data_IF_606490344527
#
_entry.id   IF_606490344527
#
_cell.length_a   1.000
_cell.length_b   1.000
_cell.length_c   1.000
_cell.angle_alpha   90.00
_cell.angle_beta   90.00
_cell.angle_gamma   90.00
#
_symmetry.space_group_name_H-M   'P 1'
#
loop_
_entity.id
_entity.type
_entity.pdbx_description
1 polymer ?
#
# COMPACT_ATOMS: atom_id res chain seq x y z
N UNK A 1 4.72 -1.83 1.41
CA UNK A 1 3.42 -2.41 1.08
C UNK A 1 2.97 -1.96 2.11
N UNK A 2 1.58 -2.31 2.25
CA UNK A 2 0.44 -2.16 3.54
C UNK A 2 -0.11 -3.01 3.52
N UNK A 3 -0.53 -3.84 4.67
CA UNK A 3 -1.32 -4.71 5.05
C UNK A 3 -2.68 -3.78 5.67
N UNK A 4 -3.81 -4.65 6.11
CA UNK A 4 -5.25 -4.02 5.78
C UNK A 4 -5.65 -4.54 7.50
N UNK A 5 -5.84 -4.02 8.34
CA UNK A 5 -6.88 -3.71 9.20
C UNK A 5 -8.72 -3.53 10.19
N UNK A 6 -9.32 -3.90 10.04
CA UNK A 6 -10.53 -3.77 10.12
C UNK A 6 -10.84 -2.46 11.29
N UNK A 7 -11.23 -1.81 11.08
CA UNK A 7 -11.58 -0.34 12.16
C UNK A 7 -12.22 -0.93 13.08
N UNK A 8 -13.20 -1.70 13.31
CA UNK A 8 -13.65 -2.53 14.34
C UNK A 8 -12.46 -3.02 15.54
N UNK A 9 -11.63 -3.68 15.04
CA UNK A 9 -10.55 -4.27 15.52
C UNK A 9 -9.84 -3.60 16.23
N UNK A 10 -9.54 -2.03 15.53
CA UNK A 10 -8.27 -1.08 15.86
C UNK A 10 -9.10 -0.79 17.12
N UNK A 11 -10.37 -0.45 17.31
CA UNK A 11 -11.63 0.19 18.54
C UNK A 11 -11.42 -0.63 19.44
N UNK A 12 -11.68 -1.92 19.20
CA UNK A 12 -11.55 -3.00 20.85
C UNK A 12 -10.10 -3.03 21.20
N UNK A 13 -8.96 -2.73 20.26
CA UNK A 13 -7.42 -3.05 21.00
C UNK A 13 -7.07 -1.53 20.36
N UNK A 14 -7.05 -0.70 20.99
CA UNK A 14 -6.40 0.48 20.95
C UNK A 14 -4.61 0.07 20.89
N UNK A 15 -4.25 -0.83 21.66
CA UNK A 15 -2.86 -1.07 21.41
C UNK A 15 -2.07 -1.77 19.92
N UNK A 16 -3.19 -1.91 18.78
CA UNK A 16 -2.74 -2.32 17.88
C UNK A 16 -2.23 -1.10 17.11
N UNK A 17 -2.58 -0.09 17.71
CA UNK A 17 -2.70 1.34 17.00
C UNK A 17 -1.39 2.15 17.13
N UNK A 18 -0.51 1.49 18.36
CA UNK A 18 0.85 1.80 18.86
C UNK A 18 1.73 0.86 18.01
N UNK A 19 1.41 0.00 17.78
CA UNK A 19 2.44 -1.36 17.44
C UNK A 19 3.19 -0.95 15.99
N UNK A 20 4.91 -1.08 16.47
CA UNK A 20 5.92 -0.46 15.45
C UNK A 20 5.58 -1.50 14.41
N UNK A 21 5.46 -0.72 13.47
CA UNK A 21 5.95 -1.77 11.99
C UNK A 21 7.29 -2.72 12.04
N UNK A 22 8.28 -2.48 13.30
CA UNK A 22 9.70 -2.68 12.79
C UNK A 22 9.84 -4.78 13.59
N UNK A 23 9.39 -4.38 14.74
CA UNK A 23 9.41 -5.90 15.53
C UNK A 23 9.17 -7.22 14.61
N UNK A 24 7.97 -7.39 13.48
CA UNK A 24 7.54 -8.21 13.03
C UNK A 24 7.83 -8.15 11.48
N UNK A 25 7.92 -6.76 11.11
CA UNK A 25 7.50 -6.45 9.31
C UNK A 25 8.62 -5.94 8.59
N UNK A 26 9.67 -5.81 9.01
CA UNK A 26 10.74 -5.34 8.38
C UNK A 26 10.62 -4.01 7.55
N UNK A 27 11.55 -2.86 6.97
CA UNK A 27 10.91 -1.98 6.32
C UNK A 27 10.23 -1.58 5.62
N UNK A 28 9.53 -0.10 4.85
CA UNK A 28 8.72 0.01 4.13
C UNK A 28 7.70 -0.66 4.31
N UNK A 29 7.31 -0.51 5.75
CA UNK A 29 5.52 -1.54 5.93
C UNK A 29 4.95 0.17 6.09
N UNK A 30 3.44 -0.61 5.90
CA UNK A 30 2.89 0.58 6.17
C UNK A 30 0.98 -0.43 6.60
N UNK A 31 0.28 0.43 7.60
CA UNK A 31 -1.37 -0.29 7.55
C UNK A 31 -2.01 0.63 6.88
N UNK A 32 -3.17 -0.30 6.38
CA UNK A 32 -4.55 0.28 5.58
C UNK A 32 -5.44 0.11 6.57
N UNK A 33 -6.50 0.38 6.73
CA UNK A 33 -8.07 0.64 7.93
C UNK A 33 -9.10 0.37 6.47
N UNK A 34 -9.71 -0.89 7.14
CA UNK A 34 -10.88 -0.89 6.23
C UNK A 34 -11.95 -0.65 7.37
N UNK A 35 -12.65 0.20 6.92
CA UNK A 35 -14.64 0.40 7.39
C UNK A 35 -15.26 -0.67 7.14
N UNK A 36 -15.39 -1.74 8.25
CA UNK A 36 -15.98 -2.70 8.43
C UNK A 36 -17.52 -2.55 9.15
N UNK A 37 -18.61 -3.29 8.75
CA UNK A 37 -19.89 -3.31 8.78
C UNK A 37 -20.62 -3.52 10.44
N UNK A 38 -19.36 -3.45 11.09
CA UNK A 38 -19.27 -3.34 12.67
C UNK A 38 -19.07 -1.86 12.81
N UNK A 39 -18.63 -0.87 12.18
CA UNK A 39 -18.34 0.40 12.39
C UNK A 39 -19.73 1.22 11.64
N UNK A 40 -20.66 0.45 11.12
CA UNK A 40 -21.75 1.24 10.39
C UNK A 40 -22.69 0.95 11.02
N UNK A 41 -23.12 2.61 11.46
CA UNK A 41 -24.33 3.24 12.69
C UNK A 41 -25.11 3.86 11.78
N UNK A 42 -26.54 4.01 11.85
CA UNK A 42 -27.64 4.27 11.49
C UNK A 42 -28.28 5.57 12.16
N UNK A 43 -28.40 6.71 10.84
CA UNK A 43 -28.91 7.90 11.90
C UNK A 43 -30.75 7.75 11.87
N UNK A 44 -30.73 8.52 13.01
CA UNK A 44 -31.92 8.63 13.61
C UNK A 44 -33.39 8.30 12.60
N UNK A 45 -32.94 8.26 10.89
CA UNK A 45 -33.73 8.94 9.82
C UNK A 45 -33.81 7.28 8.88
N UNK A 46 -33.10 6.32 9.45
CA UNK A 46 -32.67 5.01 8.52
C UNK A 46 -31.55 5.09 7.91
N UNK A 47 -31.07 5.94 7.60
CA UNK A 47 -30.07 6.09 7.00
C UNK A 47 -28.46 5.70 7.35
N UNK A 48 -27.79 5.40 6.81
CA UNK A 48 -26.15 4.91 7.12
C UNK A 48 -25.83 6.45 7.24
N UNK A 49 -24.87 6.58 8.57
CA UNK A 49 -24.21 7.94 9.08
C UNK A 49 -23.04 7.91 7.83
N UNK A 50 -22.50 9.01 6.96
CA UNK A 50 -21.68 8.93 6.35
C UNK A 50 -20.21 10.08 7.22
N UNK A 51 -20.82 10.32 8.38
CA UNK A 51 -19.89 11.29 8.98
C UNK A 51 -18.69 10.72 9.69
N UNK A 52 -17.20 10.80 9.64
CA UNK A 52 -16.42 10.00 10.37
C UNK A 52 -15.93 10.75 11.69
N UNK A 53 -16.18 9.96 12.81
CA UNK A 53 -16.58 10.47 13.99
C UNK A 53 -15.14 10.27 14.71
N UNK A 54 -14.32 9.80 14.19
CA UNK A 54 -12.47 9.92 14.79
C UNK A 54 -11.37 9.00 13.57
N UNK A 55 -10.27 8.85 14.40
CA UNK A 55 -9.23 8.01 13.57
C UNK A 55 -8.73 7.01 13.72
N UNK A 56 -8.35 6.18 13.43
CA UNK A 56 -7.78 6.46 11.89
C UNK A 56 -8.85 6.44 10.83
N UNK A 57 -8.76 7.39 9.88
CA UNK A 57 -9.34 7.63 8.04
C UNK A 57 -9.15 5.96 7.85
N UNK A 58 -10.42 5.57 7.15
CA UNK A 58 -10.16 4.31 5.79
C UNK A 58 -10.05 4.55 5.20
N UNK A 59 -9.53 3.12 4.48
CA UNK A 59 -9.06 3.53 2.79
C UNK A 59 -9.66 2.49 1.43
N UNK A 60 -10.71 1.97 2.48
CA UNK A 60 -11.52 1.38 1.76
C UNK A 60 -13.24 2.29 0.77
N UNK A 61 -13.26 3.77 1.57
CA UNK A 61 -14.39 4.33 1.59
C UNK A 61 -13.49 6.06 1.05
N UNK A 62 -14.53 6.53 0.04
CA UNK A 62 -13.80 7.47 -0.69
C UNK A 62 -13.97 9.02 0.02
N UNK A 63 -13.03 9.32 0.53
CA UNK A 63 -13.12 10.62 2.00
C UNK A 63 -13.44 12.05 0.54
N UNK A 64 -14.51 12.69 1.87
CA UNK A 64 -14.43 14.30 1.50
C UNK A 64 -14.21 14.81 2.47
N UNK A 65 -13.62 16.31 2.72
CA UNK A 65 -13.58 17.34 3.84
C UNK A 65 -14.13 17.85 3.25
N UNK A 66 -15.48 18.49 4.04
CA UNK A 66 -16.20 19.67 4.06
C UNK A 66 -16.48 20.63 5.19
N UNK A 67 -16.58 22.03 4.86
CA UNK A 67 -15.61 23.15 5.50
C UNK A 67 -16.97 24.29 4.78
N UNK A 68 -17.94 24.68 5.44
CA UNK A 68 -18.85 25.68 4.91
C UNK A 68 -19.24 25.38 3.83
N UNK A 69 -19.21 26.20 2.74
CA UNK A 69 -19.72 25.77 1.48
C UNK A 69 -18.38 25.18 0.54
N UNK A 70 -17.22 24.93 1.25
CA UNK A 70 -16.31 24.27 0.43
C UNK A 70 -16.15 22.74 0.69
N UNK A 71 -15.70 21.74 -0.48
CA UNK A 71 -15.25 20.32 -0.50
C UNK A 71 -14.27 20.00 -1.14
N UNK A 72 -13.48 19.19 -0.30
CA UNK A 72 -12.31 18.43 -1.38
C UNK A 72 -12.35 17.23 -1.10
N UNK A 73 -12.09 16.68 -2.01
CA UNK A 73 -12.59 15.35 -2.44
C UNK A 73 -10.68 14.28 -2.16
N UNK A 74 -10.54 14.13 -0.83
CA UNK A 74 -9.19 13.59 -0.78
C UNK A 74 -8.66 12.22 -0.27
N UNK A 75 -7.52 11.37 -0.68
CA UNK A 75 -7.53 10.15 0.03
C UNK A 75 -5.95 10.32 1.03
N UNK A 76 -6.59 9.91 2.47
CA UNK A 76 -5.69 9.62 3.14
C UNK A 76 -4.76 8.58 3.26
N UNK A 77 -3.63 8.32 2.83
CA UNK A 77 -2.71 7.24 2.71
C UNK A 77 -2.11 7.44 4.47
N UNK A 78 -1.98 6.53 4.97
CA UNK A 78 -0.84 6.25 6.29
C UNK A 78 0.36 6.63 5.93
N UNK A 79 1.08 7.10 6.23
CA UNK A 79 2.90 7.33 5.99
C UNK A 79 3.56 5.97 6.08
N UNK A 80 4.47 5.31 5.90
CA UNK A 80 4.66 4.10 6.04
C UNK A 80 5.87 4.12 6.96
N UNK A 81 6.41 2.87 7.29
CA UNK A 81 7.23 2.66 8.49
C UNK A 81 6.87 3.64 9.97
N UNK A 82 5.10 4.62 9.60
CA UNK A 82 4.89 4.82 11.31
C UNK A 82 3.76 3.80 11.29
N UNK A 83 3.29 3.92 12.82
CA UNK A 83 1.95 3.96 13.72
C UNK A 83 1.09 4.28 13.31
N UNK A 84 -0.45 3.95 13.31
CA UNK A 84 -1.56 4.06 12.83
C UNK A 84 -1.54 5.25 14.04
N UNK A 85 -0.89 5.34 15.48
CA UNK A 85 -0.98 6.21 16.66
C UNK A 85 -0.32 7.53 16.28
N UNK A 86 0.45 7.64 15.05
CA UNK A 86 0.88 8.98 14.53
C UNK A 86 0.01 10.02 13.86
N UNK A 87 -1.01 9.22 13.52
CA UNK A 87 -2.15 9.91 12.64
C UNK A 87 -1.16 10.91 11.72
N UNK A 88 -0.09 10.27 11.36
CA UNK A 88 0.67 11.15 9.72
C UNK A 88 -0.13 9.97 8.16
N UNK A 89 -0.69 11.14 7.58
CA UNK A 89 -0.78 10.53 6.65
C UNK A 89 -0.30 11.54 5.09
N UNK A 90 0.00 10.87 3.69
CA UNK A 90 -0.10 11.49 2.38
C UNK A 90 -1.30 12.06 2.10
N UNK A 91 -1.48 13.07 1.52
CA UNK A 91 -2.86 13.62 1.44
C UNK A 91 -3.20 13.91 -0.12
N UNK A 92 -3.38 12.86 -1.25
CA UNK A 92 -3.86 12.38 -2.27
C UNK A 92 -4.99 13.50 -3.05
N UNK A 93 -5.14 14.50 -4.02
CA UNK A 93 -5.84 14.86 -4.55
C UNK A 93 -6.85 13.75 -5.22
N UNK A 94 -8.42 13.50 -4.95
CA UNK A 94 -8.80 12.64 -5.66
C UNK A 94 -9.99 12.91 -7.13
N UNK A 95 -9.96 14.31 -6.84
CA UNK A 95 -10.67 15.23 -8.18
C UNK A 95 -9.77 16.19 -8.97
N UNK A 96 -10.60 17.29 -9.37
CA UNK A 96 -9.77 18.57 -10.29
C UNK A 96 -8.51 18.41 -11.30
N UNK A 97 -7.72 19.17 -10.79
CA UNK A 97 -6.62 19.24 -11.82
C UNK A 97 -5.51 18.59 -11.62
N UNK A 98 -5.06 18.38 -10.03
CA UNK A 98 -4.32 18.02 -9.25
C UNK A 98 -4.81 16.37 -9.02
N UNK A 99 -5.60 15.65 -9.72
CA UNK A 99 -5.79 14.54 -9.03
C UNK A 99 -4.99 13.60 -9.39
N UNK A 100 -4.47 12.71 -8.20
CA UNK A 100 -3.56 11.71 -8.04
C UNK A 100 -2.39 12.30 -7.60
N UNK A 101 -2.01 13.51 -7.44
CA UNK A 101 -0.94 14.13 -6.59
C UNK A 101 -1.04 14.61 -5.45
N UNK A 102 0.12 14.26 -4.67
CA UNK A 102 0.29 14.63 -2.94
C UNK A 102 0.20 16.39 -3.06
N UNK A 103 -0.60 16.78 -1.45
CA UNK A 103 -0.50 17.84 -1.27
C UNK A 103 0.72 17.76 -0.11
N UNK A 104 1.52 19.17 -0.44
CA UNK A 104 2.86 19.82 0.13
C UNK A 104 2.70 20.67 1.05
N UNK A 105 3.25 20.93 2.06
CA UNK A 105 3.43 21.66 3.49
C UNK A 105 3.98 22.90 2.29
N UNK A 106 3.91 24.52 2.74
CA UNK A 106 4.48 25.29 2.21
C UNK A 106 5.67 25.85 3.24
N UNK A 107 6.39 26.14 3.26
CA UNK A 107 7.28 27.28 4.24
C UNK A 107 6.65 28.44 4.86
N UNK A 108 7.09 28.28 6.35
CA UNK A 108 6.48 29.42 6.68
C UNK A 108 6.54 31.10 6.12
N UNK A 109 8.34 30.94 5.63
CA UNK A 109 9.46 32.38 5.14
C UNK A 109 8.59 32.37 3.67
N UNK A 110 7.65 31.54 3.00
CA UNK A 110 7.20 32.05 1.68
C UNK A 110 5.82 32.84 2.32
N UNK A 111 5.04 33.13 3.10
CA UNK A 111 4.05 33.60 3.48
C UNK A 111 4.50 35.53 3.27
N UNK A 112 3.91 35.54 1.72
CA UNK A 112 3.53 36.53 1.92
C UNK A 112 2.40 38.01 2.23
N UNK A 113 2.90 38.63 3.07
CA UNK A 113 1.74 39.98 3.68
C UNK A 113 1.59 40.63 2.83
N UNK A 114 0.23 41.24 2.35
CA UNK A 114 -0.31 42.13 2.07
C UNK A 114 -0.97 43.00 2.85
N UNK A 115 -0.90 44.89 2.47
CA UNK A 115 -1.35 45.49 2.81
C UNK A 115 -2.73 45.31 3.65
N UNK A 116 -3.39 44.33 4.05
CA UNK A 116 -4.68 43.69 4.93
C UNK A 116 -5.04 42.64 5.02
N UNK A 117 -4.05 41.69 4.07
CA UNK A 117 -4.47 40.35 4.49
C UNK A 117 -3.21 39.32 4.42
N UNK A 118 -2.58 38.51 4.98
CA UNK A 118 -1.87 37.48 4.85
C UNK A 118 -2.33 36.35 3.53
N UNK A 119 -1.32 36.24 2.96
CA UNK A 119 -1.76 35.04 1.81
C UNK A 119 -0.17 34.21 1.76
N UNK A 120 -0.90 33.19 1.79
CA UNK A 120 0.32 31.93 2.15
C UNK A 120 0.07 31.14 0.77
N UNK A 121 1.46 31.33 0.23
CA UNK A 121 1.46 31.25 -1.48
C UNK A 121 1.34 29.48 -0.88
N UNK A 122 0.18 28.90 -1.48
CA UNK A 122 0.48 27.10 -1.61
C UNK A 122 1.51 26.58 -2.05
N UNK A 123 1.84 25.69 -2.40
CA UNK A 123 2.90 25.16 -2.58
C UNK A 123 1.69 24.03 -3.76
N UNK A 124 1.96 23.91 -5.20
CA UNK A 124 1.46 23.62 -5.33
C UNK A 124 1.75 21.74 -5.37
N UNK A 125 0.41 20.90 -5.57
CA UNK A 125 0.41 19.73 -5.91
C UNK A 125 1.55 19.10 -6.44
N UNK A 126 2.17 17.84 -5.96
CA UNK A 126 2.87 16.94 -7.36
C UNK A 126 2.91 15.66 -6.90
N UNK A 127 3.28 14.87 -7.84
CA UNK A 127 3.72 13.54 -7.58
C UNK A 127 4.25 13.24 -6.44
N UNK A 128 3.91 12.57 -5.67
CA UNK A 128 4.48 11.93 -4.27
C UNK A 128 5.96 11.53 -4.57
N UNK A 129 6.60 12.01 -3.72
CA UNK A 129 7.67 11.69 -3.24
C UNK A 129 7.74 11.56 -1.39
N UNK A 130 7.53 9.47 -1.42
CA UNK A 130 8.10 9.28 0.13
C UNK A 130 9.24 9.90 0.98
N UNK A 131 10.11 10.15 0.66
CA UNK A 131 11.17 11.16 0.73
C UNK A 131 10.68 12.69 1.46
N UNK A 132 10.20 13.05 0.93
CA UNK A 132 9.63 14.71 1.41
C UNK A 132 8.44 14.72 2.58
N UNK A 133 9.44 14.98 3.21
CA UNK A 133 8.78 15.10 4.93
C UNK A 133 7.58 16.32 4.57
N UNK A 134 7.66 17.13 3.77
CA UNK A 134 6.55 18.35 3.30
C UNK A 134 5.23 17.78 3.05
N UNK A 135 5.26 16.44 2.16
CA UNK A 135 3.90 15.92 1.93
C UNK A 135 3.85 14.74 2.58
N UNK A 136 3.70 14.65 4.28
CA UNK A 136 3.78 14.44 5.18
C UNK A 136 2.83 15.73 5.99
N UNK A 137 1.33 14.68 6.69
CA UNK A 137 0.88 15.95 7.62
C UNK A 137 0.00 15.23 8.93
N UNK A 138 0.29 15.78 9.69
CA UNK A 138 -0.45 15.36 10.95
C UNK A 138 -1.88 15.75 11.19
N UNK A 139 -2.56 14.54 11.26
CA UNK A 139 -3.90 14.74 11.66
C UNK A 139 -4.54 14.69 12.83
N UNK A 140 -5.19 16.13 13.61
CA UNK A 140 -5.68 15.40 14.91
C UNK A 140 -7.18 15.75 14.94
N UNK A 141 -7.77 15.21 16.01
CA UNK A 141 -8.76 15.33 15.97
C UNK A 141 -9.49 15.83 17.55
N UNK A 142 -10.08 16.69 17.65
CA UNK A 142 -10.63 17.19 18.58
C UNK A 142 -12.25 16.63 18.69
N UNK A 143 -12.64 16.43 19.49
CA UNK A 143 -13.87 15.82 20.45
C UNK A 143 -15.03 16.52 20.26
N UNK A 144 -15.56 16.88 19.73
CA UNK A 144 -16.94 17.65 19.49
C UNK A 144 -16.78 19.53 18.57
N UNK A 145 -15.20 19.14 18.08
CA UNK A 145 -15.03 20.42 16.91
C UNK A 145 -14.53 19.28 15.55
N UNK A 146 -14.23 18.51 15.35
CA UNK A 146 -14.29 17.97 14.15
C UNK A 146 -12.18 17.94 14.26
N UNK A 147 -12.09 17.98 12.92
CA UNK A 147 -10.44 17.68 12.52
C UNK A 147 -9.53 19.27 12.15
N UNK A 148 -7.87 18.79 12.76
CA UNK A 148 -7.34 19.77 12.25
C UNK A 148 -6.27 19.17 12.09
N UNK A 149 -5.74 19.68 10.19
CA UNK A 149 -4.05 19.42 10.02
C UNK A 149 -3.18 19.81 11.13
N UNK A 150 -1.67 19.32 11.25
CA UNK A 150 -0.56 20.56 11.13
C UNK A 150 0.60 19.80 10.25
N UNK A 151 1.49 20.52 9.83
CA UNK A 151 2.58 20.06 9.22
C UNK A 151 3.18 18.82 9.90
N UNK A 152 4.31 17.98 9.46
CA UNK A 152 5.18 17.19 10.43
C UNK A 152 6.79 18.11 10.68
N UNK A 153 6.75 18.84 9.73
CA UNK A 153 7.68 19.88 9.55
C UNK A 153 7.60 21.55 10.30
N UNK A 154 8.36 21.34 11.42
CA UNK A 154 8.07 22.59 12.24
C UNK A 154 7.71 23.69 11.69
N UNK A 155 8.15 24.48 10.47
CA UNK A 155 8.11 25.46 9.47
C UNK A 155 7.18 25.11 8.69
N UNK A 156 6.55 24.24 8.37
CA UNK A 156 5.57 23.66 7.40
C UNK A 156 3.94 24.49 8.14
N UNK A 157 3.54 24.83 6.72
CA UNK A 157 2.49 25.09 6.48
C UNK A 157 1.29 24.54 5.84
N UNK A 158 0.49 23.33 6.20
CA UNK A 158 -0.52 22.56 5.47
C UNK A 158 -0.87 23.21 3.84
N UNK A 159 -1.70 23.14 3.19
CA UNK A 159 -2.38 23.69 1.99
C UNK A 159 -3.61 24.48 2.44
N UNK A 160 -3.93 25.01 2.77
CA UNK A 160 -4.93 25.99 2.34
C UNK A 160 -6.49 25.37 3.05
N UNK A 161 -6.63 24.59 2.65
CA UNK A 161 -8.09 23.61 3.16
C UNK A 161 -7.78 22.74 4.18
N UNK A 162 -6.59 22.20 4.80
CA UNK A 162 -6.02 21.75 5.93
C UNK A 162 -5.56 22.56 7.06
N UNK A 163 -5.20 23.58 6.71
CA UNK A 163 -4.99 24.77 7.53
C UNK A 163 -6.06 25.21 8.27
N UNK A 164 -7.49 25.50 7.67
CA UNK A 164 -8.67 25.70 8.30
C UNK A 164 -8.93 24.52 9.49
N UNK A 165 -8.97 25.50 10.54
CA UNK A 165 -9.68 24.81 11.87
C UNK A 165 -10.68 23.85 11.75
N UNK A 166 -11.47 22.40 12.46
CA UNK A 166 -12.53 22.06 12.63
C UNK A 166 -13.52 21.47 11.27
N UNK A 167 -12.96 21.07 10.30
CA UNK A 167 -13.38 20.43 9.68
C UNK A 167 -13.46 19.21 9.63
N UNK A 168 -15.15 18.66 9.17
CA UNK A 168 -15.66 17.50 9.37
C UNK A 168 -14.63 16.51 8.29
N UNK A 169 -14.47 15.39 8.12
CA UNK A 169 -14.78 14.06 7.26
C UNK A 169 -16.40 13.45 6.54
N UNK A 170 -16.82 13.44 5.62
CA UNK A 170 -17.34 12.62 4.94
C UNK A 170 -17.03 11.66 4.26
N UNK A 171 -17.74 10.23 4.46
CA UNK A 171 -17.13 8.85 3.86
C UNK A 171 -18.18 8.51 2.45
N UNK A 172 -17.84 7.95 1.69
CA UNK A 172 -18.98 7.42 0.33
C UNK A 172 -18.58 6.07 0.15
N UNK A 173 -19.26 5.01 -0.35
CA UNK A 173 -18.24 4.34 -1.40
C UNK A 173 -17.93 4.41 -1.98
N UNK A 174 -16.44 3.36 -2.57
CA UNK A 174 -16.05 4.14 -3.69
C UNK A 174 -16.61 3.21 -4.71
N UNK A 175 -16.72 4.10 -5.97
CA UNK A 175 -16.72 3.97 -7.12
C UNK A 175 -16.28 2.51 -8.26
N UNK A 176 -15.10 3.02 -7.62
CA UNK A 176 -13.72 2.62 -8.85
C UNK A 176 -12.94 1.42 -8.45
N UNK A 177 -13.36 1.27 -7.47
CA UNK A 177 -12.06 0.39 -6.78
C UNK A 177 -12.78 -0.33 -5.27
N UNK A 178 -12.47 -1.79 -4.87
CA UNK A 178 -12.69 -2.47 -4.04
C UNK A 178 -11.60 -2.72 -2.91
N UNK A 179 -11.44 -2.53 -1.58
CA UNK A 179 -10.24 -2.78 -1.03
C UNK A 179 -10.48 -3.75 0.36
N UNK A 180 -10.18 -5.31 -0.01
CA UNK A 180 -10.67 -6.15 1.04
C UNK A 180 -9.32 -6.44 2.09
N UNK A 181 -9.31 -7.23 2.66
CA UNK A 181 -8.53 -8.11 3.73
C UNK A 181 -7.20 -8.83 3.12
N UNK A 182 -6.22 -8.31 3.46
CA UNK A 182 -4.46 -8.48 3.03
C UNK A 182 -3.71 -8.72 4.48
N UNK A 183 -3.62 -9.75 4.94
CA UNK A 183 -3.05 -10.03 6.54
C UNK A 183 -1.34 -9.91 6.30
N UNK A 184 -1.04 -9.61 5.18
CA UNK A 184 0.22 -9.53 4.98
C UNK A 184 0.98 -10.97 4.30
N UNK A 185 2.03 -11.09 5.23
CA UNK A 185 2.88 -12.63 5.15
C UNK A 185 1.85 -13.57 6.11
N UNK A 186 1.57 -14.79 5.47
CA UNK A 186 0.96 -15.94 6.34
C UNK A 186 2.06 -16.98 6.63
N UNK A 187 2.94 -16.65 8.07
CA UNK A 187 4.03 -17.73 8.46
C UNK A 187 3.85 -19.06 8.43
N UNK A 188 2.55 -19.69 8.47
CA UNK A 188 2.28 -21.01 8.88
C UNK A 188 2.26 -21.41 6.93
N UNK A 189 1.40 -21.18 5.99
CA UNK A 189 1.68 -21.34 4.55
C UNK A 189 3.29 -21.27 4.29
N UNK A 190 3.86 -19.88 4.63
CA UNK A 190 4.78 -20.17 4.25
C UNK A 190 6.69 -20.65 4.54
N UNK A 191 5.80 -21.40 5.68
CA UNK A 191 6.62 -22.36 6.44
C UNK A 191 6.54 -23.58 5.84
N UNK A 192 5.21 -23.64 5.03
CA UNK A 192 5.23 -25.04 4.25
C UNK A 192 5.61 -25.43 2.77
N UNK A 193 5.94 -26.04 2.60
CA UNK A 193 6.57 -26.42 1.02
C UNK A 193 5.33 -26.99 0.56
N UNK A 194 5.08 -25.92 -1.00
CA UNK A 194 3.96 -26.75 -2.12
C UNK A 194 3.97 -28.28 -1.94
N UNK A 195 2.61 -29.02 -2.26
CA UNK A 195 2.72 -30.12 -2.67
C UNK A 195 3.49 -30.49 -4.02
N UNK A 196 4.32 -31.80 -4.41
CA UNK A 196 5.04 -31.68 -4.88
C UNK A 196 4.26 -32.66 -6.30
N UNK A 197 3.03 -32.05 -6.57
CA UNK A 197 2.31 -32.36 -7.75
C UNK A 197 2.93 -31.86 -9.04
N UNK A 198 3.17 -32.46 -9.76
CA UNK A 198 3.90 -32.44 -11.07
C UNK A 198 3.09 -33.07 -12.02
N UNK A 199 1.69 -32.18 -12.72
CA UNK A 199 1.63 -33.12 -13.61
C UNK A 199 2.49 -33.36 -14.94
N UNK A 200 1.98 -34.82 -15.49
CA UNK A 200 2.95 -35.43 -16.67
C UNK A 200 3.57 -34.15 -17.74
N UNK A 201 2.19 -33.23 -17.87
CA UNK A 201 2.61 -32.29 -18.87
C UNK A 201 2.94 -30.76 -18.23
N UNK A 202 2.93 -30.70 -17.06
CA UNK A 202 3.45 -29.28 -16.16
C UNK A 202 4.76 -29.42 -15.75
N UNK A 203 5.43 -28.24 -16.14
CA UNK A 203 6.73 -28.10 -15.43
C UNK A 203 6.70 -27.40 -14.37
N UNK A 204 5.28 -27.16 -13.50
CA UNK A 204 5.69 -26.54 -12.43
C UNK A 204 4.41 -27.19 -11.40
N UNK A 205 4.36 -27.26 -10.11
CA UNK A 205 3.30 -27.72 -9.21
C UNK A 205 2.43 -26.65 -9.42
N UNK A 206 0.91 -26.86 -8.44
CA UNK A 206 0.26 -25.72 -8.33
C UNK A 206 1.11 -24.50 -7.09
N UNK A 207 0.39 -23.05 -7.77
CA UNK A 207 1.06 -22.04 -7.12
C UNK A 207 0.08 -21.71 -5.69
N UNK A 208 1.02 -21.32 -4.51
CA UNK A 208 0.87 -21.41 -3.21
C UNK A 208 0.37 -19.69 -2.70
N UNK A 209 -0.33 -19.07 -2.72
CA UNK A 209 0.09 -17.86 -2.38
C UNK A 209 -0.19 -17.99 -0.94
N UNK A 210 1.29 -16.87 -0.44
CA UNK A 210 1.62 -17.09 1.48
C UNK A 210 1.60 -15.68 1.86
N UNK A 211 1.57 -14.72 0.53
CA UNK A 211 1.27 -13.24 1.53
C UNK A 211 0.47 -12.49 0.86
N UNK A 212 0.00 -11.35 0.68
CA UNK A 212 -0.96 -10.64 0.27
C UNK A 212 -0.94 -9.51 1.47
N UNK A 213 -0.77 -8.25 -0.06
CA UNK A 213 -0.84 -6.61 0.30
C UNK A 213 -1.27 -6.23 -0.27
N UNK A 214 -1.17 -4.93 -0.10
CA UNK A 214 -1.82 -3.58 -1.33
C UNK A 214 -0.34 -2.78 -1.30
N UNK A 215 -0.61 -2.05 -2.72
CA UNK A 215 0.61 -0.79 -3.13
C UNK A 215 -0.57 0.28 -3.38
N UNK A 216 -0.86 1.00 -2.74
CA UNK A 216 -1.45 2.49 -3.47
C UNK A 216 -0.57 2.86 -4.51
N UNK A 217 -1.89 3.15 -5.40
CA UNK A 217 -0.96 3.81 -6.87
C UNK A 217 0.29 4.63 -7.05
N UNK A 218 0.50 5.77 -6.16
CA UNK A 218 1.32 6.34 -5.97
C UNK A 218 2.35 5.99 -5.82
N UNK A 219 2.91 4.33 -5.59
CA UNK A 219 3.82 3.95 -5.87
C UNK A 219 4.29 3.16 -6.52
N UNK A 220 3.60 3.24 -7.70
CA UNK A 220 3.45 2.24 -9.11
C UNK A 220 3.21 3.57 -10.27
N UNK A 221 4.79 3.33 -11.00
CA UNK A 221 4.58 3.62 -12.28
C UNK A 221 4.56 2.63 -13.10
N UNK A 222 3.03 3.16 -13.90
CA UNK A 222 2.79 2.75 -15.14
C UNK A 222 3.36 3.35 -15.84
N UNK A 223 4.07 2.62 -17.31
CA UNK A 223 4.92 3.23 -18.09
C UNK A 223 4.19 4.22 -19.14
N UNK A 224 3.16 4.49 -19.18
CA UNK A 224 2.08 4.71 -20.36
C UNK A 224 1.20 5.95 -19.79
N UNK A 225 1.02 6.43 -18.76
CA UNK A 225 -0.30 7.25 -18.28
C UNK A 225 0.24 8.59 -17.11
N UNK A 226 -0.54 9.08 -17.29
CA UNK A 226 -0.77 10.21 -16.05
C UNK A 226 -1.40 9.90 -15.23
N UNK A 227 -0.78 10.47 -14.05
CA UNK A 227 -1.10 9.55 -12.51
C UNK A 227 -3.18 9.63 -12.66
N UNK A 228 -3.37 11.02 -12.85
CA UNK A 228 -4.76 11.08 -12.79
C UNK A 228 -5.51 9.80 -13.67
N UNK A 229 -4.79 9.21 -14.68
CA UNK A 229 -5.29 8.01 -15.02
C UNK A 229 -5.45 7.31 -14.87
N UNK A 230 -3.84 6.75 -14.00
CA UNK A 230 -3.54 5.68 -13.51
C UNK A 230 -4.84 5.65 -11.82
N UNK A 231 -4.81 6.17 -10.99
CA UNK A 231 -5.79 6.70 -9.84
C UNK A 231 -7.24 6.11 -10.45
N UNK A 232 -7.42 6.58 -11.89
CA UNK A 232 -8.80 5.79 -12.52
C UNK A 232 -8.90 4.41 -12.47
N UNK A 233 -8.16 4.05 -13.45
CA UNK A 233 -7.87 2.54 -13.20
C UNK A 233 -7.90 1.71 -11.78
N UNK A 234 -6.94 1.84 -11.32
CA UNK A 234 -6.42 1.39 -10.14
C UNK A 234 -5.68 1.97 -8.64
N UNK A 235 -6.68 2.25 -7.51
CA UNK A 235 -6.05 3.39 -6.88
C UNK A 235 -5.01 2.33 -5.62
N UNK A 236 -5.70 0.60 -5.59
CA UNK A 236 -5.07 -0.18 -5.15
C UNK A 236 -4.25 -1.23 -6.05
N UNK A 237 -2.94 -1.45 -6.18
CA UNK A 237 -2.27 -2.62 -6.85
C UNK A 237 -2.67 -3.96 -5.55
N UNK A 238 -2.81 -5.30 -5.78
CA UNK A 238 -2.96 -6.21 -5.06
C UNK A 238 -1.10 -6.83 -5.20
N UNK A 239 -0.32 -7.12 -4.23
CA UNK A 239 0.76 -7.45 -4.23
C UNK A 239 0.84 -8.99 -3.52
N UNK A 240 1.34 -9.64 -4.80
CA UNK A 240 1.15 -11.22 -4.05
C UNK A 240 2.29 -12.25 -4.14
N UNK A 241 2.68 -12.54 -2.52
CA UNK A 241 4.10 -13.81 -2.53
C UNK A 241 3.52 -15.05 -3.21
N UNK A 242 3.67 -15.35 -4.04
CA UNK A 242 3.51 -17.20 -4.41
C UNK A 242 4.36 -17.91 -4.45
N UNK A 243 4.29 -18.91 -4.14
CA UNK A 243 5.39 -20.16 -3.93
C UNK A 243 5.18 -21.39 -4.66
N UNK A 244 5.67 -21.99 -5.08
CA UNK A 244 5.57 -23.51 -6.28
C UNK A 244 6.96 -23.59 -6.15
N UNK A 245 6.59 -25.29 -6.73
CA UNK A 245 7.85 -26.13 -7.21
C UNK A 245 8.26 -25.87 -8.50
N UNK A 246 9.35 -25.18 -8.99
CA UNK A 246 9.56 -25.52 -10.94
C UNK A 246 10.82 -26.93 -11.27
N UNK A 247 10.14 -27.29 -11.96
CA UNK A 247 10.76 -28.76 -12.72
C UNK A 247 12.24 -27.89 -13.12
N UNK A 248 13.36 -28.23 -12.60
CA UNK A 248 14.34 -27.57 -13.43
C UNK A 248 15.19 -29.31 -14.30
N UNK A 249 14.96 -30.07 -13.99
CA UNK A 249 15.92 -31.23 -14.57
C UNK A 249 14.71 -31.87 -14.51
N UNK A 250 14.40 -33.19 -15.89
CA UNK A 250 14.00 -34.12 -15.74
C UNK A 250 14.75 -35.32 -16.64
N UNK A 251 15.03 -36.21 -15.87
CA UNK A 251 15.80 -37.63 -16.12
C UNK A 251 14.99 -38.72 -16.84
N UNK A 252 14.98 -39.28 -17.93
CA UNK A 252 14.37 -40.37 -18.46
C UNK A 252 15.37 -41.33 -18.60
N UNK A 253 15.28 -42.43 -17.86
CA UNK A 253 15.81 -43.87 -17.80
C UNK A 253 16.30 -44.28 -19.39
N UNK A 254 16.61 -44.12 -20.01
CA UNK A 254 17.17 -44.81 -21.49
C UNK A 254 16.52 -45.90 -21.35
N UNK A 255 15.72 -47.13 -21.33
CA UNK A 255 15.97 -48.75 -21.46
C UNK A 255 17.43 -48.83 -22.81
N UNK A 256 18.15 -49.36 -22.42
CA UNK A 256 19.32 -49.13 -23.16
C UNK A 256 20.02 -47.91 -23.73
N UNK A 257 20.78 -47.33 -22.93
CA UNK A 257 22.34 -46.66 -23.67
C UNK A 257 22.17 -46.33 -22.51
N UNK A 258 24.51 -46.24 -22.49
CA UNK A 258 25.26 -45.55 -21.18
C UNK A 258 25.53 -44.20 -20.87
N UNK A 259 24.28 -43.90 -21.49
CA UNK A 259 24.47 -41.77 -21.83
C UNK A 259 22.89 -41.44 -20.57
N UNK A 260 23.33 -40.87 -19.90
CA UNK A 260 21.88 -40.20 -19.15
C UNK A 260 21.88 -38.69 -19.74
N UNK A 261 20.64 -39.01 -21.08
CA UNK A 261 20.64 -37.56 -21.77
C UNK A 261 19.81 -36.65 -20.69
N UNK A 262 20.46 -35.42 -20.12
CA UNK A 262 19.76 -34.35 -19.57
C UNK A 262 19.12 -33.53 -20.08
N UNK A 263 17.95 -33.24 -20.01
CA UNK A 263 17.17 -31.57 -20.71
C UNK A 263 16.79 -30.71 -19.71
N UNK A 264 17.76 -29.68 -19.50
CA UNK A 264 17.82 -28.86 -18.63
C UNK A 264 17.00 -27.65 -19.55
N UNK A 265 15.61 -26.92 -19.07
CA UNK A 265 15.11 -25.65 -19.34
C UNK A 265 15.71 -24.17 -18.63
N UNK A 266 16.10 -23.31 -19.98
CA UNK A 266 15.90 -21.91 -19.04
C UNK A 266 14.54 -21.55 -19.04
N UNK A 267 14.00 -21.64 -17.83
CA UNK A 267 12.71 -20.77 -17.74
C UNK A 267 12.99 -19.29 -17.76
N UNK A 268 11.80 -18.53 -18.76
CA UNK A 268 12.47 -17.45 -19.21
C UNK A 268 11.00 -17.23 -20.42
N UNK A 269 9.96 -17.13 -19.76
CA UNK A 269 8.62 -16.98 -21.14
C UNK A 269 7.46 -16.24 -19.64
N UNK A 270 7.45 -15.09 -19.06
CA UNK A 270 6.30 -14.49 -18.65
C UNK A 270 6.17 -13.39 -19.41
N UNK A 271 5.05 -12.77 -20.27
CA UNK A 271 4.61 -11.51 -20.91
C UNK A 271 4.18 -10.45 -20.06
N UNK A 272 5.15 -10.01 -19.38
CA UNK A 272 5.11 -9.32 -18.31
C UNK A 272 4.91 -7.93 -18.59
N UNK A 273 3.81 -7.03 -18.35
CA UNK A 273 4.26 -5.61 -18.65
C UNK A 273 4.57 -4.99 -17.21
N UNK A 274 5.73 -4.16 -18.28
CA UNK A 274 7.18 -3.62 -17.42
C UNK A 274 6.13 -2.85 -16.27
N UNK A 275 6.12 -3.38 -15.41
CA UNK A 275 5.92 -1.84 -14.39
C UNK A 275 6.72 -1.73 -13.36
N UNK A 276 6.66 -0.16 -13.13
CA UNK A 276 8.01 0.39 -12.14
C UNK A 276 7.24 0.04 -10.97
N UNK A 277 8.19 0.15 -10.02
CA UNK A 277 7.70 0.36 -8.74
C UNK A 277 8.30 1.14 -7.89
N UNK A 278 8.29 1.93 -6.94
CA UNK A 278 8.76 2.52 -5.78
C UNK A 278 9.83 1.79 -5.59
N UNK A 279 11.16 2.32 -5.21
CA UNK A 279 12.15 1.87 -4.74
C UNK A 279 12.37 0.81 -3.06
N UNK A 280 10.90 1.40 -2.57
CA UNK A 280 10.24 1.16 -1.05
C UNK A 280 9.72 -0.26 -1.13
N UNK A 281 9.13 -0.05 -2.24
CA UNK A 281 7.96 -1.13 -2.65
C UNK A 281 9.23 -2.91 -3.18
N UNK A 282 9.85 -2.47 -3.92
CA UNK A 282 10.81 -3.32 -4.16
C UNK A 282 12.00 -3.62 -3.22
N UNK A 283 12.59 -3.07 -2.19
CA UNK A 283 12.98 -3.05 -1.11
C UNK A 283 12.63 -3.63 -0.09
N UNK A 284 10.98 -3.47 -0.24
CA UNK A 284 10.23 -4.53 0.49
C UNK A 284 10.21 -5.77 0.22
N UNK A 285 9.95 -6.09 -0.91
CA UNK A 285 9.98 -7.33 -1.87
C UNK A 285 10.93 -8.39 -1.31
N UNK A 286 12.56 -7.27 -1.89
CA UNK A 286 13.11 -8.07 -0.92
C UNK A 286 13.63 -8.63 0.01
N UNK A 287 13.46 -7.75 0.93
CA UNK A 287 13.59 -8.07 2.38
C UNK A 287 12.84 -9.38 2.73
N UNK A 288 11.63 -9.54 2.14
CA UNK A 288 10.79 -10.97 2.67
C UNK A 288 10.95 -12.02 2.08
N UNK A 289 11.76 -11.66 0.46
CA UNK A 289 12.90 -12.93 0.35
C UNK A 289 14.07 -13.24 0.92
N UNK A 290 14.49 -12.37 1.65
CA UNK A 290 16.04 -12.45 2.36
C UNK A 290 15.90 -13.18 3.47
N UNK A 291 14.85 -12.75 4.10
CA UNK A 291 14.79 -13.31 5.68
C UNK A 291 14.58 -14.42 5.97
N UNK A 292 13.85 -15.26 5.18
CA UNK A 292 13.78 -16.80 5.36
C UNK A 292 14.96 -17.58 4.42
N UNK A 293 15.88 -16.91 4.52
CA UNK A 293 16.82 -17.96 3.53
C UNK A 293 17.17 -17.67 2.08
N UNK A 294 16.64 -17.12 1.59
CA UNK A 294 16.58 -16.80 -0.26
C UNK A 294 17.71 -16.06 -0.33
N UNK A 295 18.55 -16.33 -1.25
CA UNK A 295 19.54 -15.37 -2.06
C UNK A 295 18.46 -15.01 -3.42
N UNK A 296 18.97 -13.76 -3.87
CA UNK A 296 18.56 -12.70 -5.42
C UNK A 296 20.04 -13.28 -5.92
N UNK A 297 19.62 -13.39 -6.47
CA UNK A 297 21.04 -13.53 -8.15
C UNK A 297 20.86 -11.82 -8.65
N UNK A 298 21.20 -11.02 -8.58
CA UNK A 298 21.36 -9.73 -9.33
C UNK A 298 21.24 -9.71 -10.94
N UNK A 299 21.65 -11.19 -11.32
CA UNK A 299 22.16 -10.58 -12.70
C UNK A 299 21.09 -10.94 -13.93
N UNK A 300 19.80 -10.45 -13.81
CA UNK A 300 19.01 -10.48 -15.06
C UNK A 300 17.84 -9.80 -14.16
N UNK A 301 17.30 -8.72 -15.35
CA UNK A 301 16.03 -7.92 -15.28
C UNK A 301 14.91 -8.69 -14.87
N UNK A 302 14.95 -9.82 -14.09
CA UNK A 302 13.72 -10.73 -13.82
C UNK A 302 14.54 -11.13 -12.47
N UNK A 303 13.89 -10.71 -11.24
CA UNK A 303 14.56 -11.20 -9.42
C UNK A 303 14.38 -12.73 -9.76
N UNK A 304 15.38 -13.66 -10.01
CA UNK A 304 15.05 -14.86 -10.04
C UNK A 304 15.80 -15.53 -8.77
N UNK A 305 15.05 -16.29 -7.75
CA UNK A 305 15.31 -16.51 -6.66
C UNK A 305 15.06 -18.44 -6.33
N UNK A 306 16.46 -18.31 -6.39
CA UNK A 306 16.42 -19.81 -6.08
C UNK A 306 16.65 -20.00 -4.36
N UNK A 307 15.91 -21.28 -3.87
CA UNK A 307 16.38 -22.50 -3.08
C UNK A 307 16.76 -23.51 -3.32
N UNK A 308 17.84 -23.95 -3.35
CA UNK A 308 18.00 -25.48 -3.78
C UNK A 308 17.95 -26.55 -2.46
N UNK A 309 17.66 -27.56 -2.49
CA UNK A 309 17.46 -28.94 -2.06
C UNK A 309 17.11 -29.89 -2.76
N UNK A 310 18.03 -30.41 -2.87
CA UNK A 310 18.12 -31.97 -3.10
C UNK A 310 17.69 -33.17 -2.20
N UNK A 311 16.67 -33.89 -3.40
CA UNK A 311 15.88 -34.94 -2.75
C UNK A 311 16.40 -36.22 -3.42
N UNK A 312 17.31 -36.98 -2.28
CA UNK A 312 17.91 -38.69 -2.75
C UNK A 312 16.47 -39.27 -2.36
N UNK A 313 15.63 -39.77 -3.41
CA UNK A 313 14.30 -40.31 -3.53
C UNK A 313 14.80 -42.01 -3.14
N UNK A 314 14.10 -42.66 -2.44
CA UNK A 314 13.73 -44.32 -1.84
C UNK A 314 13.10 -44.95 -3.32
#
# INVERSE_FOLDING_TARGET
>A
MYVTRPLSLLRRSPELLTLQPQDHHGPNFGFLVLFDDECETTTCFGCNDTEISGLPFPQNKDLTIREDDNTDEVVFIPVIDQTLSSHQYYVIQRSGKHKGEASASSKEDEVETCFCCTFVNDVKPTPLDPSDIYQQVQINHKKDRGFTAMSVVEDGLPLLFLRRKYWQVFMEPPRHYQLFEAPGLISSLRAQLPELNFSPSNSSSETVAVGRWYCPFVFVKEGFGKLKEQMKKSMFYVVQLEQRWEKIFECEKGENSDGKVVRAKNGGGGDSRLLGLSVLVAERMRWEQERIGWRIDELERQVKVKRTEEFEGN
#
